data_IF_940988759642
#
_entry.id   IF_940988759642
#
_cell.length_a   1.000
_cell.length_b   1.000
_cell.length_c   1.000
_cell.angle_alpha   90.00
_cell.angle_beta   90.00
_cell.angle_gamma   90.00
#
_symmetry.space_group_name_H-M   'P 1'
#
loop_
_entity.id
_entity.type
_entity.pdbx_description
1 polymer ?
#
# COMPACT_ATOMS: atom_id res chain seq x y z
N UNK A 1 9.70 -4.46 20.85
CA UNK A 1 8.21 -5.41 21.06
C UNK A 1 7.09 -4.46 21.06
N UNK A 2 6.37 -4.49 20.35
CA UNK A 2 5.30 -3.13 20.32
C UNK A 2 3.73 -4.03 20.28
N UNK A 3 3.16 -4.34 21.80
CA UNK A 3 2.19 -4.48 21.78
C UNK A 3 0.83 -3.60 21.47
N UNK A 4 -0.37 -4.16 20.85
CA UNK A 4 -1.50 -3.29 20.87
C UNK A 4 -2.72 -4.28 21.08
N UNK A 5 -3.32 -3.55 22.27
CA UNK A 5 -4.92 -3.77 22.72
C UNK A 5 -6.01 -3.62 22.26
N UNK A 6 -6.84 -4.47 21.24
CA UNK A 6 -8.17 -3.44 21.16
C UNK A 6 -9.27 -4.42 22.28
N UNK A 7 -9.70 -3.07 22.41
CA UNK A 7 -11.19 -3.19 23.58
C UNK A 7 -12.15 -3.28 23.21
N UNK A 8 -13.35 -4.20 23.35
CA UNK A 8 -14.37 -4.15 23.23
C UNK A 8 -15.02 -4.67 21.88
N UNK A 9 -13.91 -5.61 21.37
CA UNK A 9 -14.26 -6.66 20.26
C UNK A 9 -15.54 -7.10 20.67
N UNK A 10 -16.68 -7.35 19.56
CA UNK A 10 -18.02 -8.38 19.35
C UNK A 10 -17.22 -9.90 19.94
N UNK A 11 -17.65 -10.42 20.82
CA UNK A 11 -18.14 -11.84 20.98
C UNK A 11 -17.98 -12.66 19.47
N UNK A 12 -18.60 -12.60 18.57
CA UNK A 12 -18.98 -12.62 16.96
C UNK A 12 -17.93 -12.76 16.44
N UNK A 13 -17.31 -11.29 16.21
CA UNK A 13 -15.77 -11.13 15.39
C UNK A 13 -14.96 -11.50 15.98
N UNK A 14 -14.85 -12.21 17.21
CA UNK A 14 -13.44 -12.72 17.59
C UNK A 14 -13.76 -14.26 17.78
N UNK A 15 -14.76 -14.94 17.80
CA UNK A 15 -15.38 -16.40 16.92
C UNK A 15 -14.87 -15.89 15.53
N UNK A 16 -15.39 -15.54 14.38
CA UNK A 16 -14.67 -15.22 13.21
C UNK A 16 -13.90 -15.26 12.75
N UNK A 17 -12.84 -14.30 13.49
CA UNK A 17 -11.22 -14.59 13.60
C UNK A 17 -10.94 -15.59 13.70
N UNK A 18 -11.14 -16.43 14.84
CA UNK A 18 -10.34 -17.37 15.54
C UNK A 18 -10.84 -18.87 14.46
N UNK A 19 -11.85 -19.01 13.73
CA UNK A 19 -12.23 -19.79 12.74
C UNK A 19 -11.69 -19.44 11.75
N UNK A 20 -11.44 -18.23 10.64
CA UNK A 20 -10.26 -18.13 9.95
C UNK A 20 -8.74 -18.61 10.20
N UNK A 21 -8.49 -17.83 11.54
CA UNK A 21 -7.27 -18.24 11.88
C UNK A 21 -6.98 -19.70 11.74
N UNK A 22 -7.73 -20.38 12.14
CA UNK A 22 -7.67 -22.12 12.14
C UNK A 22 -7.57 -22.70 11.06
N UNK A 23 -8.69 -22.10 9.97
CA UNK A 23 -8.35 -22.49 8.80
C UNK A 23 -7.24 -22.29 7.99
N UNK A 24 -6.38 -20.87 8.45
CA UNK A 24 -5.39 -20.35 7.69
C UNK A 24 -3.83 -21.53 8.58
N UNK A 25 -4.22 -22.18 9.82
CA UNK A 25 -3.00 -22.92 10.16
C UNK A 25 -2.51 -21.83 11.22
N UNK A 26 -2.76 -20.76 11.56
CA UNK A 26 -2.28 -19.49 12.57
C UNK A 26 -3.09 -19.23 13.66
N UNK A 27 -2.24 -18.92 14.93
CA UNK A 27 -2.54 -18.40 16.09
C UNK A 27 -3.38 -16.80 15.78
N UNK A 28 -4.32 -16.64 16.35
CA UNK A 28 -5.17 -16.13 16.13
C UNK A 28 -4.34 -14.35 16.42
N UNK A 29 -3.47 -14.23 17.03
CA UNK A 29 -2.07 -12.92 17.39
C UNK A 29 -1.34 -13.15 15.77
N UNK A 30 -1.12 -14.02 15.07
CA UNK A 30 -0.38 -14.37 14.09
C UNK A 30 -1.40 -14.01 12.60
N UNK A 31 -2.40 -14.49 12.88
CA UNK A 31 -3.70 -14.00 11.50
C UNK A 31 -4.27 -12.14 12.20
N UNK A 32 -4.20 -12.00 13.21
CA UNK A 32 -4.59 -10.74 13.27
C UNK A 32 -3.20 -9.56 12.96
N UNK A 33 -2.02 -9.80 12.92
CA UNK A 33 -0.72 -9.30 12.79
C UNK A 33 -0.98 -9.18 11.12
N UNK A 34 -0.89 -10.28 10.72
CA UNK A 34 -0.96 -10.15 9.03
C UNK A 34 -2.11 -9.47 8.44
N UNK A 35 -3.20 -9.65 9.20
CA UNK A 35 -4.46 -8.26 8.45
C UNK A 35 -3.79 -6.99 8.61
N UNK A 36 -3.44 -6.62 10.03
CA UNK A 36 -3.16 -5.67 10.01
C UNK A 36 -2.07 -4.82 9.61
N UNK A 37 -0.78 -5.73 9.44
CA UNK A 37 0.33 -5.81 8.24
C UNK A 37 -0.62 -5.21 6.63
N UNK A 38 -1.34 -6.01 6.63
CA UNK A 38 -1.99 -6.05 5.04
C UNK A 38 -2.72 -4.62 4.88
N UNK A 39 -3.19 -4.19 5.75
CA UNK A 39 -4.18 -3.13 6.15
C UNK A 39 -3.44 -1.84 5.66
N UNK A 40 -2.65 -1.85 6.90
CA UNK A 40 -1.48 -0.68 6.75
C UNK A 40 -0.46 -0.55 5.58
N UNK A 41 -0.40 -1.76 4.92
CA UNK A 41 0.71 -1.77 3.70
C UNK A 41 -0.61 -1.21 2.59
N UNK A 42 -1.79 -0.61 2.51
CA UNK A 42 -2.53 -0.08 1.55
C UNK A 42 -2.25 0.95 1.77
N UNK A 43 -2.01 2.38 0.82
CA UNK A 43 -2.00 3.64 0.66
C UNK A 43 -3.34 4.11 0.75
N UNK A 44 -3.73 5.17 1.05
CA UNK A 44 -4.83 5.84 1.12
C UNK A 44 -4.98 6.38 0.45
N UNK A 45 -6.03 6.93 0.66
CA UNK A 45 -6.35 7.73 -1.59
C UNK A 45 -5.67 9.25 -1.32
N UNK A 46 -5.18 9.83 0.16
CA UNK A 46 -4.68 11.24 0.82
C UNK A 46 -2.82 10.70 0.59
N UNK A 47 -2.60 9.63 0.67
CA UNK A 47 -1.48 8.97 0.44
C UNK A 47 -1.08 8.70 -0.67
N UNK A 48 -2.11 8.37 -1.42
CA UNK A 48 -1.61 8.13 -3.01
C UNK A 48 -2.15 9.51 -4.11
N UNK A 49 -2.85 10.43 -3.52
CA UNK A 49 -2.82 11.75 -4.39
C UNK A 49 -1.57 12.51 -3.47
N UNK A 50 -1.03 12.53 -2.33
CA UNK A 50 0.37 12.78 -1.95
C UNK A 50 1.45 12.28 -2.94
N UNK A 51 1.25 11.20 -2.93
CA UNK A 51 2.54 10.19 -3.90
C UNK A 51 2.48 10.80 -5.30
N UNK A 52 1.34 11.39 -5.79
CA UNK A 52 1.24 12.03 -7.68
C UNK A 52 1.85 13.61 -7.20
N UNK A 53 1.49 13.79 -6.25
CA UNK A 53 2.13 15.24 -6.43
C UNK A 53 3.69 15.23 -6.24
N UNK A 54 4.36 14.38 -5.45
CA UNK A 54 5.39 14.37 -5.74
C UNK A 54 6.30 13.93 -6.85
N UNK A 55 5.97 12.74 -7.40
CA UNK A 55 5.93 11.47 -8.50
C UNK A 55 5.99 12.41 -9.90
N UNK A 56 4.87 13.13 -10.07
CA UNK A 56 4.18 13.20 -11.24
C UNK A 56 4.93 14.84 -11.80
N UNK A 57 5.61 15.38 -10.95
CA UNK A 57 6.22 16.99 -11.32
C UNK A 57 7.84 16.28 -11.69
N UNK A 58 7.00 15.82 -13.60
CA UNK A 58 8.02 16.31 -14.36
C UNK A 58 7.74 17.49 -15.54
N UNK A 59 8.73 18.68 -14.64
CA UNK A 59 8.26 19.64 -15.59
C UNK A 59 8.59 19.22 -16.95
N UNK A 60 8.45 19.09 -18.12
CA UNK A 60 8.53 18.67 -19.45
C UNK A 60 8.41 19.66 -20.34
N UNK A 61 8.84 20.37 -20.80
CA UNK A 61 9.08 21.26 -21.74
C UNK A 61 8.74 21.02 -23.58
N UNK A 62 8.32 21.48 -24.00
CA UNK A 62 8.23 21.41 -25.43
C UNK A 62 9.88 21.11 -25.85
N UNK A 63 10.57 21.46 -25.70
CA UNK A 63 11.78 21.72 -26.28
C UNK A 63 12.57 20.60 -25.82
N UNK A 64 12.27 19.81 -24.69
CA UNK A 64 12.87 18.67 -24.18
C UNK A 64 12.46 17.67 -25.18
N UNK A 65 11.25 17.44 -25.26
CA UNK A 65 10.33 16.55 -26.45
C UNK A 65 11.08 16.79 -27.59
N UNK A 66 11.06 18.12 -28.17
CA UNK A 66 11.50 18.13 -29.80
C UNK A 66 13.55 17.82 -29.54
N UNK A 67 14.14 18.13 -28.81
CA UNK A 67 15.74 17.66 -28.35
C UNK A 67 15.71 16.17 -28.48
N UNK A 68 14.95 15.43 -27.88
CA UNK A 68 14.42 13.82 -27.53
C UNK A 68 14.18 13.52 -29.21
N UNK A 69 13.60 13.56 -29.74
CA UNK A 69 13.44 13.24 -30.90
C UNK A 69 14.54 13.45 -32.47
N UNK A 70 15.29 14.51 -32.13
CA UNK A 70 16.00 15.29 -32.88
C UNK A 70 17.39 14.13 -32.42
N UNK A 71 17.76 14.11 -31.49
CA UNK A 71 18.58 13.13 -31.04
C UNK A 71 17.93 11.38 -31.16
N UNK A 72 17.19 10.93 -31.62
CA UNK A 72 17.15 9.98 -32.21
C UNK A 72 17.00 10.03 -33.31
N UNK A 73 16.65 10.94 -34.14
CA UNK A 73 17.15 11.26 -35.47
C UNK A 73 18.54 11.04 -35.86
N UNK A 74 19.45 11.29 -34.89
CA UNK A 74 20.72 11.83 -35.58
C UNK A 74 22.01 10.35 -35.57
N UNK A 75 21.23 9.77 -34.53
CA UNK A 75 21.67 8.30 -34.13
C UNK A 75 21.61 7.11 -35.41
N UNK A 76 20.94 7.71 -36.12
CA UNK A 76 20.34 6.70 -37.23
C UNK A 76 21.34 7.05 -38.76
#
# INVERSE_FOLDING_TARGET
MTAITIRDVPDETVNALKVRAAQAGKSLQAYALELLSREAAKPTLAEMAARLDRETRTTLRTTDILGAIDDGRDRR
#
